data_IF_534783277694
#
_entry.id   IF_534783277694
#
_cell.length_a   1.000
_cell.length_b   1.000
_cell.length_c   1.000
_cell.angle_alpha   90.00
_cell.angle_beta   90.00
_cell.angle_gamma   90.00
#
_symmetry.space_group_name_H-M   'P 1'
#
loop_
_entity.id
_entity.type
_entity.pdbx_description
1 polymer ?
#
# COMPACT_ATOMS: atom_id res chain seq x y z
N UNK A 1 -23.43 10.05 3.84
CA UNK A 1 -24.47 11.20 3.22
C UNK A 1 -25.51 11.43 3.72
N UNK A 2 -25.62 13.05 3.81
CA UNK A 2 -26.57 13.54 4.77
C UNK A 2 -28.04 12.72 3.84
N UNK A 3 -29.01 12.35 4.86
CA UNK A 3 -30.47 11.97 3.77
C UNK A 3 -30.79 13.30 3.42
N UNK A 4 -31.27 14.59 3.64
CA UNK A 4 -31.43 15.62 3.18
C UNK A 4 -31.03 16.03 1.71
N UNK A 5 -29.45 15.41 1.31
CA UNK A 5 -28.94 16.09 0.13
C UNK A 5 -29.04 15.00 -0.55
N UNK A 6 -30.35 15.10 -1.97
CA UNK A 6 -30.66 14.36 -3.22
C UNK A 6 -29.35 14.01 -3.84
N UNK A 7 -29.63 12.18 -4.05
CA UNK A 7 -28.60 11.62 -4.33
C UNK A 7 -27.95 12.09 -5.75
N UNK A 8 -28.57 13.21 -6.69
CA UNK A 8 -28.25 13.47 -7.54
C UNK A 8 -26.84 15.12 -7.29
N UNK A 9 -26.56 15.43 -5.87
CA UNK A 9 -26.00 16.51 -5.52
C UNK A 9 -25.18 15.59 -4.93
N UNK A 10 -23.89 15.17 -6.11
CA UNK A 10 -22.81 14.82 -5.98
C UNK A 10 -21.63 15.51 -6.92
N UNK A 11 -20.31 14.71 -6.53
CA UNK A 11 -19.07 15.44 -7.45
C UNK A 11 -18.84 14.21 -7.73
N UNK A 12 -19.61 13.39 -8.58
CA UNK A 12 -19.78 12.37 -9.33
C UNK A 12 -19.17 13.00 -10.72
N UNK A 13 -19.48 13.95 -11.19
CA UNK A 13 -18.76 14.28 -12.92
C UNK A 13 -17.63 15.73 -12.58
N UNK A 14 -17.05 15.71 -13.59
CA UNK A 14 -16.40 16.91 -13.01
C UNK A 14 -17.89 17.85 -14.17
N UNK A 15 -17.43 19.38 -13.93
CA UNK A 15 -18.13 20.45 -14.16
C UNK A 15 -17.18 20.52 -16.07
N UNK A 16 -18.59 20.84 -16.73
CA UNK A 16 -17.59 21.01 -18.25
C UNK A 16 -17.22 20.12 -18.75
N UNK A 17 -17.34 18.51 -18.01
CA UNK A 17 -16.47 17.06 -18.54
C UNK A 17 -17.04 16.62 -20.16
N UNK A 18 -18.07 16.89 -20.44
CA UNK A 18 -18.86 16.65 -21.80
C UNK A 18 -17.77 18.06 -23.18
N UNK A 19 -16.97 18.63 -22.50
CA UNK A 19 -15.78 19.25 -23.37
C UNK A 19 -14.68 18.62 -23.98
N UNK A 20 -14.79 17.70 -22.93
CA UNK A 20 -13.75 16.33 -23.42
C UNK A 20 -14.03 15.39 -24.74
N UNK A 21 -15.31 15.61 -25.03
CA UNK A 21 -16.16 14.69 -26.47
C UNK A 21 -15.24 15.18 -27.37
N UNK A 22 -15.16 16.22 -27.75
CA UNK A 22 -14.69 16.91 -28.46
C UNK A 22 -13.10 16.56 -29.20
N UNK A 23 -12.26 15.68 -27.76
CA UNK A 23 -11.24 15.54 -27.93
C UNK A 23 -10.20 16.77 -27.64
N UNK A 24 -10.54 18.06 -27.50
CA UNK A 24 -9.11 18.70 -27.32
C UNK A 24 -8.02 18.73 -27.25
N UNK A 25 -7.16 19.10 -28.19
CA UNK A 25 -5.62 19.35 -27.93
C UNK A 25 -4.80 19.59 -26.59
N UNK A 26 -5.33 20.30 -26.24
CA UNK A 26 -5.12 20.88 -24.75
C UNK A 26 -6.53 20.87 -23.78
N UNK A 27 -6.24 20.30 -22.43
CA UNK A 27 -7.38 20.91 -21.31
C UNK A 27 -7.47 21.04 -20.59
N UNK A 28 -7.33 22.29 -19.78
CA UNK A 28 -7.10 22.73 -18.32
C UNK A 28 -7.66 21.94 -17.15
N UNK A 29 -7.46 22.37 -15.92
CA UNK A 29 -8.19 21.36 -14.99
C UNK A 29 -7.91 22.53 -13.71
N UNK A 30 -8.95 23.25 -13.50
CA UNK A 30 -9.16 24.32 -12.10
C UNK A 30 -10.09 24.03 -10.96
N UNK A 31 -9.57 24.19 -9.83
CA UNK A 31 -10.11 23.91 -8.58
C UNK A 31 -11.67 24.78 -8.42
N UNK A 32 -12.46 25.66 -8.82
CA UNK A 32 -14.08 26.02 -8.73
C UNK A 32 -14.42 26.11 -9.54
N UNK A 33 -16.09 26.22 -10.22
CA UNK A 33 -16.71 26.00 -11.35
C UNK A 33 -16.35 27.62 -11.49
N UNK A 34 -16.29 28.62 -10.92
CA UNK A 34 -16.05 30.12 -11.32
C UNK A 34 -14.90 29.91 -12.47
N UNK A 35 -13.64 29.77 -11.74
CA UNK A 35 -12.54 29.29 -12.27
C UNK A 35 -12.41 28.81 -14.03
N UNK A 36 -13.71 27.47 -13.99
CA UNK A 36 -13.69 27.05 -15.10
C UNK A 36 -14.72 27.62 -16.11
N UNK A 37 -15.73 28.77 -15.32
CA UNK A 37 -16.61 29.71 -16.60
C UNK A 37 -15.73 30.17 -16.62
N UNK A 38 -14.82 30.84 -16.33
CA UNK A 38 -13.75 31.94 -16.46
C UNK A 38 -13.08 32.01 -17.95
N UNK A 39 -12.44 30.46 -17.69
CA UNK A 39 -11.77 29.96 -18.77
C UNK A 39 -12.89 29.79 -20.17
N UNK A 40 -13.84 28.59 -19.77
CA UNK A 40 -14.52 28.49 -20.70
C UNK A 40 -15.42 30.01 -21.88
N UNK A 41 -15.96 31.30 -20.86
CA UNK A 41 -15.78 32.39 -21.77
C UNK A 41 -14.64 32.81 -22.76
N UNK A 42 -13.26 32.73 -22.50
CA UNK A 42 -12.62 32.62 -23.12
C UNK A 42 -11.86 31.86 -24.27
N UNK A 43 -12.80 31.00 -24.47
CA UNK A 43 -12.80 29.61 -24.98
C UNK A 43 -11.83 28.60 -25.34
N UNK A 44 -11.69 28.01 -23.80
CA UNK A 44 -10.46 27.70 -23.39
C UNK A 44 -11.00 26.50 -23.21
N UNK A 45 -11.02 24.90 -23.84
CA UNK A 45 -11.49 23.59 -23.11
C UNK A 45 -10.94 23.57 -21.52
N UNK A 46 -11.82 23.43 -20.78
CA UNK A 46 -11.45 23.35 -18.88
C UNK A 46 -12.27 22.35 -18.35
N UNK A 47 -12.09 21.80 -17.03
CA UNK A 47 -12.65 20.88 -16.34
C UNK A 47 -12.94 21.56 -15.30
N UNK A 48 -13.53 21.27 -14.27
CA UNK A 48 -13.14 21.23 -12.59
C UNK A 48 -14.10 20.20 -11.61
N UNK A 49 -13.09 19.48 -10.94
CA UNK A 49 -13.76 18.79 -9.83
C UNK A 49 -14.82 19.18 -8.54
N UNK A 50 -14.77 20.77 -8.85
CA UNK A 50 -15.54 21.47 -8.13
C UNK A 50 -15.21 20.86 -6.79
N UNK A 51 -13.67 20.93 -6.53
CA UNK A 51 -12.70 20.51 -5.36
C UNK A 51 -10.87 20.50 -5.92
N UNK A 52 -10.42 20.49 -4.73
CA UNK A 52 -9.13 20.06 -4.68
C UNK A 52 -8.78 18.74 -5.56
N UNK A 53 -9.09 17.84 -5.62
CA UNK A 53 -8.95 16.78 -5.93
C UNK A 53 -10.37 15.82 -6.60
N UNK A 54 -9.64 15.33 -7.72
CA UNK A 54 -10.26 14.33 -8.17
C UNK A 54 -10.60 12.99 -7.37
N UNK A 55 -12.06 12.07 -7.25
CA UNK A 55 -12.06 11.28 -6.50
C UNK A 55 -11.26 10.20 -7.61
N UNK A 56 -10.73 8.90 -6.43
CA UNK A 56 -9.88 7.70 -7.37
C UNK A 56 -10.89 6.97 -8.35
N UNK A 57 -12.36 6.63 -8.06
CA UNK A 57 -13.04 6.05 -8.56
C UNK A 57 -13.85 6.96 -10.31
N UNK A 58 -13.33 8.17 -10.10
CA UNK A 58 -13.51 8.73 -10.96
C UNK A 58 -12.58 8.64 -12.32
N UNK A 59 -11.79 8.20 -11.92
CA UNK A 59 -10.25 8.11 -12.98
C UNK A 59 -10.33 6.93 -14.21
N UNK A 60 -11.33 5.79 -13.75
CA UNK A 60 -11.54 4.88 -14.94
C UNK A 60 -11.97 5.52 -15.99
N UNK A 61 -13.34 6.29 -15.19
CA UNK A 61 -14.09 7.27 -16.28
C UNK A 61 -13.46 8.40 -17.03
N UNK A 62 -12.55 9.02 -16.73
CA UNK A 62 -12.00 10.29 -17.14
C UNK A 62 -10.63 9.82 -17.96
N UNK A 63 -10.06 8.95 -17.83
CA UNK A 63 -8.62 8.12 -18.17
C UNK A 63 -8.78 8.40 -19.87
N UNK A 64 -10.07 7.59 -20.22
CA UNK A 64 -10.53 7.09 -21.38
C UNK A 64 -10.61 8.19 -21.95
N UNK A 65 -11.40 9.48 -21.30
CA UNK A 65 -11.61 10.88 -22.69
C UNK A 65 -10.50 11.51 -22.29
N UNK A 66 -9.39 11.57 -21.74
CA UNK A 66 -8.40 12.53 -21.73
C UNK A 66 -7.26 11.55 -22.69
N UNK A 67 -7.83 10.24 -23.47
CA UNK A 67 -7.39 9.66 -24.35
C UNK A 67 -7.01 10.23 -25.67
N UNK A 68 -6.25 11.21 -26.15
CA UNK A 68 -5.80 12.25 -27.14
C UNK A 68 -5.79 13.44 -26.88
N UNK A 69 -6.13 13.77 -25.91
CA UNK A 69 -5.13 14.91 -25.51
C UNK A 69 -3.62 15.34 -25.25
N UNK A 70 -3.11 16.15 -26.23
CA UNK A 70 -1.99 16.16 -25.73
C UNK A 70 -1.29 16.70 -24.87
N UNK A 71 -1.77 17.65 -23.76
CA UNK A 71 -1.13 17.86 -22.75
C UNK A 71 -2.39 18.21 -21.73
N UNK A 72 -2.34 18.29 -20.39
CA UNK A 72 -3.30 18.43 -19.36
C UNK A 72 -2.72 19.64 -18.85
N UNK A 73 -3.09 21.15 -18.75
CA UNK A 73 -2.96 21.79 -17.99
C UNK A 73 -3.42 22.08 -16.69
N UNK A 74 -3.06 22.11 -15.10
CA UNK A 74 -3.54 21.56 -14.09
C UNK A 74 -3.22 23.59 -13.15
N UNK A 75 -4.22 23.96 -12.94
CA UNK A 75 -4.23 25.38 -12.58
C UNK A 75 -5.05 25.64 -11.42
N UNK A 76 -4.34 25.68 -10.67
CA UNK A 76 -5.19 25.61 -8.54
C UNK A 76 -4.67 27.28 -8.71
N UNK A 77 -5.33 27.52 -7.32
CA UNK A 77 -5.16 28.48 -6.60
C UNK A 77 -3.90 28.60 -6.11
N UNK A 78 -3.39 30.29 -6.15
CA UNK A 78 -2.05 30.72 -5.89
C UNK A 78 -2.74 30.89 -4.51
N UNK A 79 -2.05 29.85 -3.97
CA UNK A 79 -2.39 30.21 -2.32
C UNK A 79 -1.35 29.95 -1.25
N UNK A 80 -1.43 31.06 0.14
CA UNK A 80 -0.22 30.50 1.35
C UNK A 80 -0.31 29.15 1.42
N UNK A 81 -1.37 28.45 1.72
CA UNK A 81 -1.72 27.27 1.99
C UNK A 81 -0.84 25.92 1.48
N UNK A 82 -0.70 26.18 0.05
CA UNK A 82 -0.50 24.90 -0.55
C UNK A 82 -1.24 24.02 -1.06
N UNK A 83 -2.46 24.32 -0.46
CA UNK A 83 -3.65 23.13 -0.21
C UNK A 83 -4.08 22.63 -2.16
N UNK A 84 -4.35 23.64 -2.77
CA UNK A 84 -4.26 23.22 -4.33
C UNK A 84 -3.31 22.41 -4.84
N UNK A 85 -1.98 23.12 -3.91
CA UNK A 85 -0.53 22.40 -5.06
C UNK A 85 -0.69 20.80 -4.28
N UNK A 86 -0.85 20.50 -3.39
CA UNK A 86 -1.12 19.50 -3.18
C UNK A 86 -2.18 18.16 -4.06
N UNK A 87 -2.82 18.47 -4.21
CA UNK A 87 -3.78 18.81 -5.44
C UNK A 87 -3.73 18.51 -6.47
N UNK A 88 -2.66 19.57 -6.93
CA UNK A 88 -2.41 19.55 -8.36
C UNK A 88 -1.22 18.28 -8.89
N UNK A 89 -0.22 18.13 -7.93
CA UNK A 89 0.52 16.95 -8.22
C UNK A 89 0.26 15.51 -7.70
N UNK A 90 -0.52 15.64 -7.38
CA UNK A 90 -1.67 13.92 -7.02
C UNK A 90 -2.52 13.71 -8.34
N UNK A 91 -3.29 14.98 -9.14
CA UNK A 91 -3.73 14.59 -10.34
C UNK A 91 -2.65 14.76 -11.27
N UNK A 92 -1.59 15.07 -11.17
CA UNK A 92 -0.29 14.94 -12.31
C UNK A 92 0.12 13.73 -12.19
N UNK A 93 0.73 13.16 -11.06
CA UNK A 93 1.09 11.62 -11.23
C UNK A 93 0.10 10.67 -11.37
N UNK A 94 -1.22 10.49 -11.33
CA UNK A 94 -2.22 10.09 -11.78
C UNK A 94 -2.50 9.93 -13.67
N UNK A 95 -2.03 10.95 -14.03
CA UNK A 95 -1.92 11.24 -15.29
C UNK A 95 -0.86 10.83 -16.24
N UNK A 96 -0.22 10.95 -15.20
CA UNK A 96 1.56 10.67 -15.82
C UNK A 96 1.94 9.32 -15.77
N UNK A 97 1.28 8.25 -14.76
CA UNK A 97 0.82 6.70 -14.77
C UNK A 97 0.06 6.28 -15.85
N UNK A 98 -0.78 7.02 -16.54
CA UNK A 98 -1.56 7.04 -17.65
C UNK A 98 -0.57 7.40 -19.03
N UNK A 99 0.42 8.11 -18.99
CA UNK A 99 1.18 8.64 -20.01
C UNK A 99 0.67 10.20 -20.78
N UNK A 100 -0.25 10.50 -20.12
CA UNK A 100 -0.53 11.79 -19.85
C UNK A 100 0.53 13.13 -19.85
N UNK A 101 0.63 14.19 -20.96
CA UNK A 101 1.94 14.75 -20.57
C UNK A 101 0.31 15.89 -19.33
N UNK A 102 1.28 16.25 -18.59
CA UNK A 102 0.76 17.16 -17.86
C UNK A 102 1.94 18.47 -17.50
N UNK A 103 1.21 19.42 -17.08
CA UNK A 103 1.85 21.33 -16.70
C UNK A 103 1.17 21.59 -15.59
N UNK A 104 2.21 22.36 -14.47
CA UNK A 104 0.97 22.97 -13.75
C UNK A 104 1.36 24.42 -14.32
N UNK A 105 0.28 24.75 -13.99
CA UNK A 105 0.65 26.71 -14.45
C UNK A 105 0.18 27.39 -12.80
N UNK A 106 1.23 28.20 -13.14
CA UNK A 106 0.89 29.50 -11.79
C UNK A 106 0.57 30.66 -11.90
N UNK A 107 -0.60 30.95 -11.64
CA UNK A 107 -1.23 32.56 -11.53
C UNK A 107 -0.03 33.66 -11.10
N UNK A 108 0.15 34.36 -11.40
CA UNK A 108 1.36 35.93 -10.97
C UNK A 108 -0.17 36.66 -9.99
N UNK A 109 0.72 36.86 -8.98
CA UNK A 109 0.62 37.50 -7.69
C UNK A 109 0.06 38.86 -8.33
N UNK A 110 -0.66 39.70 -8.01
CA UNK A 110 -0.75 41.01 -8.15
C UNK A 110 -0.16 41.54 -7.25
N UNK A 111 0.10 42.52 -6.93
CA UNK A 111 0.38 44.17 -5.65
C UNK A 111 -0.43 43.83 -4.85
N UNK A 112 -1.83 43.92 -4.92
CA UNK A 112 -2.23 43.42 -3.79
C UNK A 112 -2.55 42.41 -2.57
N UNK A 113 -2.11 41.30 -3.84
CA UNK A 113 -1.97 40.00 -2.67
C UNK A 113 -0.26 39.76 -2.25
N UNK A 114 0.48 40.19 -3.00
CA UNK A 114 1.87 40.36 -2.67
C UNK A 114 2.16 41.71 -1.16
N UNK A 115 1.44 42.30 -1.33
CA UNK A 115 1.25 43.28 0.18
C UNK A 115 0.07 42.44 1.33
N UNK A 116 -0.80 41.69 0.99
CA UNK A 116 -1.07 41.11 1.66
C UNK A 116 -0.26 39.57 2.07
N UNK A 117 0.32 38.87 1.52
CA UNK A 117 1.28 38.41 1.88
C UNK A 117 2.63 38.93 3.05
N UNK A 118 3.24 40.07 2.73
CA UNK A 118 3.97 40.77 3.45
C UNK A 118 3.46 41.21 4.86
N UNK A 119 2.08 41.91 4.69
CA UNK A 119 1.55 41.89 5.91
C UNK A 119 1.45 40.95 7.08
N UNK A 120 0.76 40.07 6.62
CA UNK A 120 0.90 38.47 6.81
C UNK A 120 1.87 38.01 8.00
N UNK A 121 3.08 37.92 6.91
CA UNK A 121 4.56 37.76 7.44
C UNK A 121 4.56 38.41 8.48
N UNK A 122 4.99 39.95 8.12
CA UNK A 122 5.78 40.81 9.50
C UNK A 122 4.65 41.09 10.10
N UNK A 123 3.28 41.16 10.52
CA UNK A 123 2.20 41.22 11.75
C UNK A 123 1.97 39.54 12.16
N UNK A 124 2.13 38.67 11.17
CA UNK A 124 1.82 37.80 12.17
C UNK A 124 2.67 36.30 12.28
N UNK A 125 4.05 36.42 11.51
CA UNK A 125 4.87 35.54 11.62
C UNK A 125 5.04 34.17 10.32
N UNK A 126 4.02 35.03 9.38
CA UNK A 126 3.11 33.61 8.62
C UNK A 126 4.09 33.89 7.65
N UNK A 127 5.09 32.84 7.49
CA UNK A 127 6.33 32.30 6.19
C UNK A 127 5.97 31.44 5.36
N UNK A 128 5.04 30.67 5.82
CA UNK A 128 5.00 29.86 4.97
C UNK A 128 3.81 28.58 5.56
N UNK A 129 3.10 28.25 4.12
CA UNK A 129 2.21 27.24 3.97
C UNK A 129 0.75 26.81 5.33
N UNK A 130 0.49 27.90 5.66
CA UNK A 130 -0.70 27.83 6.93
C UNK A 130 -2.14 27.37 6.30
N UNK A 131 -2.44 26.34 6.85
CA UNK A 131 -3.92 26.06 6.78
C UNK A 131 -4.51 26.98 7.47
N UNK A 132 -6.40 26.87 7.67
CA UNK A 132 -7.09 27.41 8.13
C UNK A 132 -6.77 27.20 9.85
N UNK A 133 -6.39 25.96 9.94
CA UNK A 133 -5.99 25.13 11.09
C UNK A 133 -4.82 25.53 11.92
N UNK A 134 -3.93 25.47 11.24
CA UNK A 134 -2.54 26.66 12.24
C UNK A 134 -2.91 27.65 12.06
N UNK A 135 -3.24 28.15 11.09
CA UNK A 135 -3.89 29.50 11.57
C UNK A 135 -5.19 30.05 12.67
N UNK A 136 -5.64 29.34 12.87
CA UNK A 136 -6.44 29.69 14.02
C UNK A 136 -5.75 29.17 15.72
N UNK A 137 -4.45 28.13 15.11
CA UNK A 137 -3.57 28.04 16.42
C UNK A 137 -2.57 29.19 16.64
N UNK A 138 -2.26 29.64 15.85
CA UNK A 138 -1.15 30.70 15.93
C UNK A 138 -1.70 32.01 16.13
N UNK A 139 -3.56 31.72 16.18
CA UNK A 139 -4.36 33.35 16.72
C UNK A 139 -4.65 32.95 18.31
N UNK A 140 -4.48 31.86 18.41
CA UNK A 140 -4.89 31.40 19.79
C UNK A 140 -4.57 32.61 20.81
N UNK A 141 -5.53 33.10 21.82
CA UNK A 141 -5.47 34.24 22.25
C UNK A 141 -5.47 35.76 22.32
N UNK A 142 -5.40 36.01 20.28
CA UNK A 142 -5.03 37.37 19.95
C UNK A 142 -6.53 37.76 20.02
N UNK A 143 -6.62 39.24 20.23
CA UNK A 143 -8.39 39.81 20.45
C UNK A 143 -9.00 39.28 18.72
N UNK A 144 -10.30 39.40 18.83
CA UNK A 144 -10.71 38.67 17.56
C UNK A 144 -10.77 39.99 16.95
N UNK A 145 -11.01 41.18 16.75
CA UNK A 145 -10.16 42.02 15.66
C UNK A 145 -8.93 41.66 15.05
N UNK A 146 -7.77 40.84 15.35
CA UNK A 146 -6.71 40.82 15.08
C UNK A 146 -7.02 39.42 14.44
N UNK A 147 -7.68 38.64 14.57
CA UNK A 147 -8.26 37.21 14.31
C UNK A 147 -8.47 37.66 12.71
N UNK A 148 -9.80 38.52 12.66
CA UNK A 148 -10.92 38.71 11.24
C UNK A 148 -10.14 39.73 10.44
N UNK A 149 -8.75 40.64 10.98
CA UNK A 149 -7.71 40.84 10.22
C UNK A 149 -7.15 40.19 9.42
N UNK A 150 -6.71 38.90 10.08
CA UNK A 150 -5.86 37.82 9.51
C UNK A 150 -6.01 37.45 8.59
N UNK A 151 -7.82 36.99 8.89
CA UNK A 151 -8.46 36.41 8.17
C UNK A 151 -8.68 36.77 6.54
N UNK A 152 -9.33 37.83 6.56
CA UNK A 152 -9.37 38.50 5.80
C UNK A 152 -7.83 39.16 4.83
N UNK A 153 -7.04 39.49 5.37
CA UNK A 153 -5.18 39.34 4.38
C UNK A 153 -4.82 37.72 4.16
N UNK A 154 -5.98 36.94 4.71
CA UNK A 154 -5.44 35.73 3.94
C UNK A 154 -6.55 35.30 2.80
N UNK A 155 -7.61 35.45 3.06
CA UNK A 155 -8.33 35.66 1.65
C UNK A 155 -8.23 36.79 0.66
N UNK A 156 -7.33 37.50 0.81
CA UNK A 156 -7.07 38.35 -0.12
C UNK A 156 -5.51 37.38 -0.81
N UNK A 157 -4.56 37.34 0.00
CA UNK A 157 -3.23 36.74 -0.14
C UNK A 157 -3.26 35.59 -1.47
N UNK A 158 -4.69 35.04 -1.31
CA UNK A 158 -4.51 34.28 -2.58
C UNK A 158 -5.14 34.99 -3.94
N UNK A 159 -4.81 34.38 -5.08
CA UNK A 159 -5.18 34.58 -6.86
C UNK A 159 -5.91 33.36 -6.96
N UNK A 160 -7.22 33.44 -7.39
CA UNK A 160 -7.50 32.45 -8.59
C UNK A 160 -7.85 33.00 -9.82
N UNK A 161 -8.06 31.82 -11.05
CA UNK A 161 -8.37 32.01 -12.26
C UNK A 161 -9.28 33.15 -12.63
N UNK A 162 -10.49 33.54 -11.93
CA UNK A 162 -11.57 34.00 -12.01
C UNK A 162 -11.26 35.68 -11.82
N UNK A 163 -10.57 35.41 -10.64
CA UNK A 163 -9.80 37.03 -9.95
C UNK A 163 -9.13 37.11 -11.26
N UNK A 164 -8.02 36.36 -11.62
CA UNK A 164 -6.92 36.71 -12.54
C UNK A 164 -7.37 37.47 -13.98
N UNK A 165 -8.84 36.42 -14.67
CA UNK A 165 -9.40 37.35 -15.93
C UNK A 165 -10.13 38.14 -15.36
N UNK A 166 -10.68 38.58 -14.26
CA UNK A 166 -11.49 39.92 -13.58
C UNK A 166 -10.66 41.10 -13.42
N UNK A 167 -9.40 40.47 -13.58
CA UNK A 167 -8.50 41.93 -13.64
C UNK A 167 -8.10 42.71 -15.11
N UNK A 168 -8.99 41.58 -16.27
CA UNK A 168 -9.06 42.67 -17.05
C UNK A 168 -7.91 41.25 -18.09
N UNK A 169 -7.37 40.54 -17.48
CA UNK A 169 -6.54 39.33 -18.39
C UNK A 169 -7.35 38.80 -19.44
N UNK A 170 -6.23 39.06 -20.89
CA UNK A 170 -7.49 38.25 -22.02
C UNK A 170 -7.09 36.80 -22.26
N UNK A 171 -7.63 36.01 -23.07
CA UNK A 171 -7.36 34.91 -23.66
C UNK A 171 -5.49 34.75 -23.96
N UNK A 172 -5.02 35.22 -24.43
CA UNK A 172 -3.59 35.58 -25.10
C UNK A 172 -2.92 35.69 -23.98
N UNK A 173 -3.27 36.41 -22.59
CA UNK A 173 -2.56 36.28 -21.73
C UNK A 173 -2.34 35.17 -20.46
N UNK A 174 -3.76 34.53 -20.73
CA UNK A 174 -3.73 33.10 -20.03
C UNK A 174 -2.89 32.28 -20.96
N UNK A 175 -2.69 32.37 -22.29
CA UNK A 175 -1.71 31.07 -23.54
C UNK A 175 -0.66 31.32 -23.41
N UNK A 176 -0.35 32.32 -23.26
CA UNK A 176 1.49 33.17 -22.55
C UNK A 176 1.67 31.93 -21.09
N UNK A 177 0.70 32.08 -20.23
CA UNK A 177 1.07 31.29 -18.93
C UNK A 177 1.28 29.75 -18.79
N UNK A 178 0.30 29.12 -20.19
CA UNK A 178 -0.05 27.74 -20.57
C UNK A 178 1.89 27.68 -21.17
N UNK A 179 2.08 28.46 -21.54
CA UNK A 179 3.59 28.24 -22.63
C UNK A 179 4.71 28.20 -21.30
N UNK A 180 4.26 29.13 -20.18
CA UNK A 180 5.42 28.65 -18.93
C UNK A 180 5.67 27.75 -18.05
N UNK A 181 4.03 26.93 -18.44
CA UNK A 181 3.52 26.21 -17.23
C UNK A 181 5.05 24.96 -17.18
N UNK A 182 5.45 24.55 -15.61
CA UNK A 182 6.35 23.84 -15.94
C UNK A 182 5.46 22.24 -15.40
N UNK A 183 6.67 21.42 -15.76
CA UNK A 183 6.20 19.81 -15.38
C UNK A 183 6.23 19.73 -14.01
N UNK A 184 5.69 18.57 -13.74
CA UNK A 184 5.30 19.04 -12.14
C UNK A 184 6.82 18.26 -11.53
N UNK A 185 7.60 17.48 -12.03
CA UNK A 185 9.80 17.81 -11.84
C UNK A 185 9.70 19.14 -11.49
N UNK A 186 9.92 20.33 -12.54
CA UNK A 186 10.33 21.44 -12.72
C UNK A 186 9.78 21.84 -11.75
N UNK A 187 8.36 22.10 -11.15
CA UNK A 187 7.85 22.87 -10.01
C UNK A 187 8.37 22.36 -8.81
N UNK A 188 8.31 20.97 -8.75
CA UNK A 188 9.08 20.58 -7.40
C UNK A 188 10.36 21.23 -7.22
N UNK A 189 11.20 21.37 -8.06
CA UNK A 189 12.40 21.80 -7.90
C UNK A 189 12.47 23.09 -7.95
N UNK A 190 11.11 23.88 -8.78
CA UNK A 190 11.46 25.33 -8.29
C UNK A 190 10.67 25.59 -6.94
N UNK A 191 9.99 24.65 -6.08
CA UNK A 191 9.01 25.01 -4.75
C UNK A 191 10.57 25.03 -3.72
N UNK A 192 11.68 24.30 -4.19
CA UNK A 192 12.50 23.92 -3.04
C UNK A 192 12.81 25.36 -2.16
N UNK A 193 13.25 25.76 -0.69
CA UNK A 193 13.04 26.42 -0.06
C UNK A 193 15.21 27.10 -0.78
N UNK A 194 15.02 28.29 -0.80
CA UNK A 194 16.37 29.46 -1.07
C UNK A 194 17.40 29.16 -0.26
N UNK A 195 17.12 28.49 1.48
CA UNK A 195 17.88 28.38 2.06
C UNK A 195 17.59 27.40 2.96
N UNK A 196 17.88 26.37 2.30
CA UNK A 196 17.93 24.82 3.13
C UNK A 196 19.03 24.26 3.67
N UNK A 197 19.10 23.58 5.09
CA UNK A 197 19.55 23.35 5.85
C UNK A 197 20.13 21.91 5.09
N UNK A 198 21.36 21.90 5.27
CA UNK A 198 22.41 20.22 4.67
C UNK A 198 21.32 19.40 4.52
N UNK A 199 20.94 18.71 6.07
CA UNK A 199 19.95 18.02 6.69
C UNK A 199 18.58 17.41 5.88
N UNK A 200 17.51 18.64 6.07
CA UNK A 200 16.81 19.19 5.28
C UNK A 200 16.28 18.95 3.53
N UNK A 201 17.91 19.33 2.90
CA UNK A 201 18.31 19.06 1.85
C UNK A 201 18.22 17.91 1.19
N UNK A 202 19.07 17.12 1.42
CA UNK A 202 18.91 15.35 1.19
C UNK A 202 17.58 14.61 1.56
N UNK A 203 16.40 15.13 2.44
CA UNK A 203 15.29 14.47 2.37
C UNK A 203 14.38 15.22 1.48
N UNK A 204 14.32 16.21 1.05
CA UNK A 204 13.87 17.28 0.19
C UNK A 204 13.84 16.73 -1.64
N UNK A 205 15.30 16.62 -1.59
CA UNK A 205 15.86 16.29 -3.19
C UNK A 205 15.51 15.11 -3.40
N UNK A 206 15.48 13.85 -2.46
CA UNK A 206 15.90 12.34 -2.48
C UNK A 206 13.98 12.03 -3.78
N UNK A 207 12.82 12.32 -3.47
CA UNK A 207 11.62 12.56 -4.13
C UNK A 207 11.52 12.62 -5.51
N UNK A 208 12.51 13.57 -5.55
CA UNK A 208 12.53 14.41 -6.95
C UNK A 208 13.77 13.89 -7.87
N UNK A 209 14.74 13.68 -6.99
CA UNK A 209 15.66 12.54 -7.69
C UNK A 209 15.42 11.34 -8.21
N UNK A 210 14.30 10.63 -7.50
CA UNK A 210 13.62 9.34 -8.08
C UNK A 210 13.02 9.77 -8.95
N UNK A 211 11.78 10.56 -9.65
CA UNK A 211 11.59 11.40 -10.66
C UNK A 211 12.25 11.59 -11.63
N UNK A 212 12.94 12.06 -11.45
CA UNK A 212 14.37 12.52 -12.17
C UNK A 212 15.22 11.21 -12.92
N UNK A 213 15.23 10.01 -11.90
CA UNK A 213 15.97 9.17 -12.51
C UNK A 213 15.50 7.83 -13.46
N UNK A 214 13.56 8.32 -13.58
CA UNK A 214 12.71 7.64 -14.99
C UNK A 214 13.09 8.48 -15.93
N UNK A 215 13.49 9.64 -16.14
CA UNK A 215 13.79 9.95 -17.28
C UNK A 215 14.32 9.85 -18.02
N UNK A 216 14.48 10.33 -19.43
CA UNK A 216 15.91 9.96 -20.54
C UNK A 216 16.67 10.66 -19.93
N UNK A 217 18.29 10.13 -20.90
CA UNK A 217 19.48 10.63 -19.88
C UNK A 217 19.57 11.92 -20.63
N UNK A 218 18.50 12.44 -21.19
CA UNK A 218 19.12 13.81 -22.03
C UNK A 218 18.29 14.50 -20.96
N UNK A 219 17.05 14.75 -21.11
CA UNK A 219 16.25 15.18 -19.53
C UNK A 219 16.31 15.02 -18.24
N UNK A 220 17.58 13.82 -17.88
CA UNK A 220 17.70 13.83 -16.67
C UNK A 220 19.16 14.81 -16.18
N UNK A 221 20.02 15.15 -17.86
CA UNK A 221 21.09 16.24 -17.22
C UNK A 221 20.60 17.70 -17.21
N UNK A 222 19.15 18.05 -18.17
CA UNK A 222 18.53 19.10 -18.15
C UNK A 222 18.20 19.56 -16.67
N UNK A 223 17.51 18.58 -16.20
CA UNK A 223 16.62 18.51 -14.88
C UNK A 223 17.48 18.70 -13.63
N UNK A 224 18.94 17.87 -13.23
CA UNK A 224 20.06 18.26 -12.86
C UNK A 224 20.66 19.50 -12.72
N UNK A 225 20.46 19.92 -13.47
CA UNK A 225 20.98 21.58 -13.72
C UNK A 225 19.73 22.76 -13.50
N UNK A 226 18.66 22.21 -13.52
CA UNK A 226 17.66 23.18 -12.38
C UNK A 226 17.95 23.14 -11.27
N UNK A 227 17.90 21.90 -10.52
CA UNK A 227 18.33 21.60 -9.39
C UNK A 227 19.55 22.07 -8.80
N UNK A 228 20.93 21.95 -9.15
CA UNK A 228 21.93 22.47 -9.19
C UNK A 228 21.88 23.73 -9.16
N UNK A 229 20.92 24.79 -10.01
CA UNK A 229 21.01 26.11 -10.18
C UNK A 229 20.28 26.56 -8.94
N UNK A 230 18.91 25.73 -8.33
CA UNK A 230 18.14 26.10 -7.19
C UNK A 230 18.93 25.85 -5.82
N UNK A 231 19.87 25.34 -5.79
CA UNK A 231 20.03 24.66 -4.35
C UNK A 231 21.56 25.56 -4.27
N UNK A 232 21.98 26.26 -5.27
CA UNK A 232 23.05 27.47 -4.65
C UNK A 232 24.48 27.05 -4.79
N UNK A 233 24.78 25.89 -6.01
CA UNK A 233 26.01 25.51 -5.68
C UNK A 233 26.85 24.71 -4.48
N UNK A 234 25.51 23.83 -3.88
CA UNK A 234 26.40 23.66 -2.78
C UNK A 234 26.18 22.09 -2.84
N UNK A 235 25.50 21.71 -4.32
CA UNK A 235 25.77 19.79 -4.67
C UNK A 235 26.60 20.19 -5.92
N UNK A 236 27.78 19.00 -6.09
CA UNK A 236 27.74 18.99 -7.42
C UNK A 236 27.34 18.16 -8.67
N UNK A 237 27.20 18.80 -9.80
CA UNK A 237 26.80 17.54 -10.62
C UNK A 237 27.19 16.31 -10.64
N UNK A 238 28.55 15.96 -10.41
CA UNK A 238 28.75 14.83 -10.38
C UNK A 238 28.30 13.60 -8.45
N UNK A 239 27.75 14.49 -7.94
CA UNK A 239 27.91 14.08 -6.37
C UNK A 239 25.86 13.69 -7.03
N UNK A 240 25.00 14.53 -7.58
CA UNK A 240 24.45 14.45 -7.87
C UNK A 240 23.92 13.72 -9.01
N UNK A 241 24.64 13.32 -9.63
CA UNK A 241 24.58 11.90 -11.22
C UNK A 241 25.00 10.88 -10.29
N UNK A 242 25.89 10.80 -9.19
CA UNK A 242 26.08 9.34 -8.17
C UNK A 242 24.95 9.35 -7.69
N UNK A 243 24.45 9.71 -6.85
CA UNK A 243 22.75 9.46 -6.47
C UNK A 243 21.49 9.23 -7.42
N UNK A 244 21.53 9.68 -8.53
CA UNK A 244 20.67 9.14 -9.64
C UNK A 244 20.84 7.18 -9.88
N UNK A 245 22.85 7.63 -10.04
CA UNK A 245 22.62 5.85 -10.32
C UNK A 245 22.40 5.04 -9.03
N UNK A 246 22.93 5.61 -7.88
CA UNK A 246 22.57 4.75 -6.58
C UNK A 246 20.79 4.44 -6.53
N UNK A 247 20.01 4.97 -6.80
CA UNK A 247 18.74 5.16 -6.59
C UNK A 247 18.18 3.63 -7.87
N UNK A 248 19.16 3.88 -9.22
CA UNK A 248 18.57 3.34 -10.44
C UNK A 248 19.21 1.81 -9.81
N UNK A 249 20.14 1.82 -9.06
CA UNK A 249 20.88 0.77 -8.71
C UNK A 249 19.80 -0.06 -7.83
N UNK A 250 19.43 0.66 -6.95
CA UNK A 250 18.80 -0.15 -6.20
C UNK A 250 17.33 -0.87 -6.24
N UNK A 251 16.44 -0.01 -7.08
CA UNK A 251 15.45 -0.03 -7.64
C UNK A 251 16.00 -0.95 -8.53
N UNK A 252 17.05 -1.57 -9.42
CA UNK A 252 17.25 -2.61 -10.11
C UNK A 252 17.39 -3.97 -9.11
N UNK A 253 18.06 -3.68 -8.21
CA UNK A 253 17.96 -5.18 -7.21
C UNK A 253 16.53 -5.41 -6.74
N UNK A 254 15.35 -4.31 -6.39
CA UNK A 254 14.28 -4.46 -6.11
C UNK A 254 13.45 -4.72 -6.86
N UNK A 255 13.33 -4.31 -8.35
CA UNK A 255 12.79 -5.10 -9.30
C UNK A 255 13.41 -6.78 -9.33
N UNK A 256 14.70 -6.56 -9.73
CA UNK A 256 14.92 -8.29 -9.31
C UNK A 256 14.25 -9.01 -8.03
N UNK A 257 14.65 -9.02 -7.45
CA UNK A 257 13.81 -9.21 -6.18
C UNK A 257 12.51 -9.52 -5.99
N UNK A 258 11.30 -8.34 -6.48
CA UNK A 258 9.88 -9.14 -6.88
C UNK A 258 10.22 -9.98 -7.77
N UNK A 259 10.59 -9.77 -9.02
CA UNK A 259 10.87 -10.85 -10.30
C UNK A 259 10.99 -12.07 -9.48
N UNK A 260 11.91 -12.12 -8.81
CA UNK A 260 12.04 -13.68 -8.13
C UNK A 260 10.98 -14.42 -7.14
N UNK A 261 10.74 -13.02 -6.05
CA UNK A 261 9.21 -13.37 -5.32
C UNK A 261 7.88 -13.93 -6.38
N UNK A 262 7.68 -12.38 -7.23
CA UNK A 262 6.65 -13.77 -8.14
C UNK A 262 6.89 -14.93 -8.90
N UNK A 263 8.19 -15.08 -9.48
CA UNK A 263 8.78 -16.33 -10.47
C UNK A 263 8.39 -17.70 -9.30
N UNK A 264 8.57 -17.51 -7.84
CA UNK A 264 8.03 -18.73 -6.51
C UNK A 264 7.15 -18.55 -6.72
N UNK A 265 6.31 -17.43 -6.56
CA UNK A 265 5.48 -17.82 -5.97
C UNK A 265 3.90 -18.02 -6.86
N UNK A 266 4.10 -17.76 -8.13
CA UNK A 266 3.37 -17.99 -9.35
C UNK A 266 2.88 -19.50 -9.64
N UNK A 267 3.46 -20.45 -8.83
CA UNK A 267 2.85 -22.07 -8.15
C UNK A 267 2.07 -21.98 -7.05
N UNK A 268 1.85 -21.05 -6.27
CA UNK A 268 1.09 -21.24 -4.99
C UNK A 268 0.12 -20.64 -5.10
N UNK A 269 -1.37 -21.22 -4.47
CA UNK A 269 -2.50 -20.82 -4.24
C UNK A 269 -2.73 -19.36 -3.26
N UNK A 270 -2.79 -18.46 -3.31
CA UNK A 270 -2.71 -17.30 -2.32
C UNK A 270 -3.45 -18.13 -1.20
N UNK A 271 -2.96 -17.75 0.28
CA UNK A 271 -3.20 -18.37 1.51
C UNK A 271 -3.21 -19.55 1.81
N UNK A 272 -2.55 -20.33 0.64
CA UNK A 272 -2.13 -21.83 0.87
C UNK A 272 -1.00 -21.80 1.75
N UNK A 273 -0.58 -23.07 3.03
CA UNK A 273 0.30 -22.96 3.60
C UNK A 273 2.16 -23.37 2.50
N UNK A 274 1.54 -23.47 1.54
CA UNK A 274 3.17 -23.58 0.46
C UNK A 274 3.34 -21.55 0.14
N UNK A 275 2.15 -21.29 -0.19
CA UNK A 275 2.30 -20.01 -0.54
C UNK A 275 3.02 -18.94 1.40
N UNK A 276 2.58 -19.59 2.15
CA UNK A 276 2.97 -18.92 2.93
C UNK A 276 4.67 -19.43 3.91
N UNK A 277 5.04 -20.54 3.28
CA UNK A 277 6.04 -21.01 3.34
C UNK A 277 7.32 -20.58 1.87
N UNK A 278 6.85 -20.51 1.04
CA UNK A 278 7.47 -20.00 0.24
C UNK A 278 7.78 -18.15 -0.11
N UNK A 279 6.57 -17.76 1.18
CA UNK A 279 6.72 -16.27 1.42
C UNK A 279 8.08 -16.37 2.30
N UNK A 280 7.98 -17.21 3.64
CA UNK A 280 9.53 -17.12 4.32
C UNK A 280 10.60 -17.17 4.01
N UNK A 281 10.17 -18.43 3.19
CA UNK A 281 11.71 -18.76 2.24
C UNK A 281 12.43 -17.33 1.87
N UNK A 282 11.92 -16.67 0.94
CA UNK A 282 12.59 -15.82 -0.25
C UNK A 282 12.07 -14.40 0.79
N UNK A 283 11.60 -14.18 1.95
CA UNK A 283 11.94 -12.35 2.46
C UNK A 283 13.40 -13.20 3.54
N UNK A 284 13.49 -14.45 3.84
CA UNK A 284 14.60 -14.73 4.86
C UNK A 284 15.94 -14.64 4.01
N UNK A 285 15.96 -15.13 2.60
CA UNK A 285 16.95 -15.45 1.67
C UNK A 285 17.25 -13.79 1.15
N UNK A 286 16.27 -12.92 0.80
CA UNK A 286 16.22 -11.33 0.74
C UNK A 286 17.00 -10.92 1.66
N UNK A 287 16.57 -10.82 3.18
CA UNK A 287 17.32 -10.23 4.38
C UNK A 287 18.80 -11.03 4.74
N UNK A 288 18.68 -12.46 4.76
CA UNK A 288 19.92 -12.97 5.21
C UNK A 288 20.88 -13.49 4.74
N UNK A 289 20.39 -13.65 3.08
CA UNK A 289 21.14 -14.07 2.01
C UNK A 289 21.21 -15.70 1.98
N UNK A 290 20.46 -15.99 2.53
CA UNK A 290 20.25 -18.14 2.74
C UNK A 290 19.01 -18.16 3.20
N UNK A 291 17.81 -19.11 2.88
CA UNK A 291 16.00 -18.99 3.10
C UNK A 291 16.64 -19.45 4.44
N UNK A 292 15.58 -19.37 5.80
CA UNK A 292 15.38 -20.26 6.75
C UNK A 292 14.56 -21.20 6.74
N UNK A 293 14.90 -22.56 6.97
CA UNK A 293 13.92 -23.13 6.90
C UNK A 293 13.28 -23.90 8.34
N UNK A 294 13.81 -23.22 9.37
CA UNK A 294 13.42 -22.98 10.87
C UNK A 294 12.13 -22.17 10.35
N UNK A 295 12.28 -20.85 10.37
CA UNK A 295 11.00 -19.89 10.11
C UNK A 295 10.17 -20.24 9.53
N UNK A 296 10.25 -20.90 8.23
CA UNK A 296 9.61 -21.74 7.24
C UNK A 296 8.40 -23.02 7.87
N UNK A 297 9.20 -23.77 9.12
CA UNK A 297 8.63 -24.60 9.35
C UNK A 297 7.20 -24.11 10.61
N UNK A 298 8.06 -23.35 11.76
CA UNK A 298 7.22 -22.33 12.51
C UNK A 298 5.93 -21.98 11.60
N UNK A 299 6.01 -21.13 10.42
CA UNK A 299 5.32 -20.71 9.61
C UNK A 299 4.11 -21.81 9.16
N UNK A 300 4.39 -22.95 9.00
CA UNK A 300 3.32 -23.81 8.75
C UNK A 300 2.89 -24.56 9.95
N UNK A 301 3.21 -24.20 10.85
CA UNK A 301 3.10 -24.40 12.07
C UNK A 301 1.47 -24.00 12.41
N UNK A 302 1.50 -22.61 12.05
CA UNK A 302 1.04 -21.76 12.39
C UNK A 302 -0.61 -21.98 11.18
N UNK A 303 0.03 -21.94 9.93
CA UNK A 303 -0.94 -22.16 9.14
C UNK A 303 -1.99 -23.17 9.68
N UNK A 304 -1.01 -24.23 9.73
CA UNK A 304 -1.87 -25.83 9.98
C UNK A 304 -2.87 -25.69 11.26
N UNK A 305 -2.32 -24.83 12.31
CA UNK A 305 -3.11 -24.54 13.58
C UNK A 305 -4.15 -23.49 13.02
N UNK A 306 -3.64 -22.77 12.27
CA UNK A 306 -5.24 -21.36 11.71
C UNK A 306 -6.49 -22.45 11.27
N UNK A 307 -6.14 -23.48 10.16
CA UNK A 307 -6.91 -24.19 9.10
C UNK A 307 -7.15 -25.50 9.97
N UNK A 308 -7.37 -25.55 11.38
CA UNK A 308 -7.81 -26.55 11.97
C UNK A 308 -7.06 -27.94 12.31
N UNK A 309 -5.68 -27.98 12.06
CA UNK A 309 -4.99 -28.82 12.29
C UNK A 309 -4.64 -28.78 14.73
N UNK A 310 -4.33 -30.19 15.01
CA UNK A 310 -4.33 -30.06 16.25
C UNK A 310 -2.86 -30.63 16.57
N UNK A 311 -2.39 -30.45 17.32
CA UNK A 311 -0.70 -30.99 17.59
C UNK A 311 -0.74 -30.95 19.01
N UNK A 312 0.05 -32.47 18.63
CA UNK A 312 0.10 -33.39 20.01
C UNK A 312 1.31 -34.43 20.20
N UNK A 313 1.99 -34.77 21.42
CA UNK A 313 2.49 -35.60 21.74
C UNK A 313 1.83 -36.31 23.03
N UNK A 314 2.51 -37.86 23.00
CA UNK A 314 2.12 -38.91 23.86
C UNK A 314 3.11 -38.69 25.07
N UNK A 315 2.66 -39.33 26.10
CA UNK A 315 3.29 -39.05 27.57
C UNK A 315 4.61 -39.77 27.14
N UNK A 316 5.35 -40.85 26.46
CA UNK A 316 6.24 -41.04 26.07
C UNK A 316 7.28 -40.36 25.38
N UNK A 317 6.54 -39.02 24.72
CA UNK A 317 7.20 -37.98 23.78
C UNK A 317 6.99 -37.94 22.25
N UNK A 318 6.48 -39.02 21.84
CA UNK A 318 6.07 -39.24 20.50
C UNK A 318 5.01 -38.44 19.98
N UNK A 319 5.65 -36.78 19.11
CA UNK A 319 4.95 -36.21 18.47
C UNK A 319 3.71 -36.61 17.32
N UNK A 320 2.70 -36.16 17.25
CA UNK A 320 1.97 -36.31 16.07
C UNK A 320 0.15 -35.22 15.99
N UNK A 321 0.27 -35.34 14.65
CA UNK A 321 -0.81 -33.98 14.25
C UNK A 321 -2.31 -34.79 14.05
N UNK A 322 -3.78 -33.90 14.12
CA UNK A 322 -4.77 -34.43 13.79
C UNK A 322 -5.26 -33.39 12.88
N UNK A 323 -5.25 -33.32 11.23
CA UNK A 323 -5.83 -32.87 10.66
C UNK A 323 -6.69 -33.37 9.82
N UNK A 324 -7.48 -33.03 8.86
CA UNK A 324 -8.18 -33.63 7.56
C UNK A 324 -9.09 -34.79 8.18
N UNK A 325 -9.31 -34.80 9.41
CA UNK A 325 -9.64 -36.50 9.93
C UNK A 325 -9.23 -37.43 10.14
N UNK A 326 -7.73 -36.87 9.90
CA UNK A 326 -6.66 -38.02 9.73
C UNK A 326 -5.66 -37.72 10.79
N UNK A 327 -5.01 -38.59 11.39
CA UNK A 327 -3.85 -38.73 12.53
C UNK A 327 -2.18 -39.42 11.77
N UNK A 328 -1.54 -38.23 11.58
CA UNK A 328 -0.34 -37.61 11.08
C UNK A 328 1.20 -38.06 12.34
N UNK A 329 1.61 -39.41 12.70
CA UNK A 329 2.76 -39.46 13.40
C UNK A 329 3.55 -38.92 12.68
N UNK A 330 4.43 -37.65 13.37
CA UNK A 330 5.15 -36.70 12.95
C UNK A 330 6.53 -37.06 13.07
N UNK A 331 7.46 -38.41 13.76
CA UNK A 331 8.26 -39.18 13.81
C UNK A 331 7.78 -40.32 14.21
N UNK A 332 7.96 -41.33 13.71
CA UNK A 332 7.87 -42.72 13.35
C UNK A 332 8.51 -43.62 13.06
N UNK A 333 8.88 -44.67 13.64
CA UNK A 333 9.84 -45.98 12.94
C UNK A 333 8.73 -46.31 12.21
N UNK A 334 8.01 -46.49 12.04
CA UNK A 334 7.42 -47.31 10.56
C UNK A 334 6.47 -46.22 9.60
N UNK A 335 7.60 -47.24 8.84
CA UNK A 335 7.51 -46.49 7.13
C UNK A 335 6.46 -46.14 6.49
N UNK A 336 5.20 -46.77 6.84
CA UNK A 336 4.10 -46.23 6.54
C UNK A 336 3.89 -45.32 6.70
N UNK A 337 3.58 -45.31 8.11
CA UNK A 337 3.18 -43.97 8.95
C UNK A 337 4.03 -42.85 8.89
N UNK A 338 5.29 -42.90 8.41
CA UNK A 338 6.57 -41.45 7.97
C UNK A 338 5.76 -41.32 6.70
N UNK A 339 5.65 -42.28 5.79
CA UNK A 339 5.27 -42.23 4.60
C UNK A 339 3.91 -41.14 4.46
N UNK A 340 3.20 -41.35 4.65
CA UNK A 340 1.76 -41.01 4.65
C UNK A 340 2.03 -39.70 5.65
N UNK A 341 2.78 -39.41 6.81
CA UNK A 341 3.25 -38.50 7.43
C UNK A 341 3.95 -36.95 6.18
N UNK A 342 4.88 -37.63 5.76
CA UNK A 342 5.47 -36.71 4.62
C UNK A 342 4.66 -36.83 3.18
N UNK A 343 4.10 -37.29 2.77
CA UNK A 343 2.66 -36.93 1.72
C UNK A 343 1.98 -36.11 2.34
N UNK A 344 1.35 -35.87 3.42
CA UNK A 344 0.71 -34.84 3.68
C UNK A 344 1.45 -33.62 3.70
N UNK A 345 2.61 -33.63 4.66
CA UNK A 345 3.45 -32.36 4.23
C UNK A 345 3.77 -31.54 2.81
N UNK A 346 4.17 -32.73 2.18
CA UNK A 346 4.20 -32.55 0.65
C UNK A 346 3.21 -31.78 -0.38
N UNK A 347 1.62 -32.11 0.27
CA UNK A 347 0.97 -31.79 -0.29
C UNK A 347 0.35 -30.45 -0.22
N UNK A 348 0.67 -30.08 0.76
CA UNK A 348 0.60 -28.77 1.37
C UNK A 348 2.02 -27.68 1.56
N UNK A 349 2.96 -28.35 1.74
CA UNK A 349 3.75 -27.43 1.57
C UNK A 349 4.92 -27.19 0.59
N UNK A 350 4.99 -28.25 -0.26
CA UNK A 350 5.62 -28.86 -1.50
C UNK A 350 6.91 -29.14 -1.18
N UNK A 351 7.34 -29.19 0.19
CA UNK A 351 8.90 -29.80 1.09
C UNK A 351 9.05 -31.11 1.02
N UNK A 352 10.35 -31.77 0.39
CA UNK A 352 10.68 -32.80 0.63
C UNK A 352 12.00 -32.97 1.60
N UNK A 353 11.79 -33.99 2.16
CA UNK A 353 12.35 -34.56 3.58
C UNK A 353 13.82 -34.89 3.31
N UNK A 354 14.11 -35.56 1.81
CA UNK A 354 15.61 -35.18 1.62
C UNK A 354 16.66 -34.18 1.04
N UNK A 355 16.08 -32.88 0.50
CA UNK A 355 16.88 -31.75 0.32
C UNK A 355 17.25 -31.41 1.67
N UNK A 356 18.56 -30.44 2.00
CA UNK A 356 18.86 -30.00 2.71
C UNK A 356 18.11 -28.77 3.85
N UNK A 357 17.38 -28.44 3.37
CA UNK A 357 16.28 -27.19 4.30
C UNK A 357 15.26 -28.68 4.25
N UNK A 358 14.74 -29.26 3.58
CA UNK A 358 13.65 -30.33 3.57
C UNK A 358 13.62 -31.28 5.44
N UNK A 359 15.27 -31.25 5.42
CA UNK A 359 15.63 -32.05 6.66
C UNK A 359 15.12 -31.14 8.22
N UNK A 360 15.78 -30.22 7.88
CA UNK A 360 15.46 -29.18 8.76
C UNK A 360 14.23 -28.75 9.12
N UNK A 361 13.70 -28.66 8.40
CA UNK A 361 11.66 -27.61 8.30
C UNK A 361 11.18 -29.59 8.62
N UNK A 362 11.23 -30.75 8.62
CA UNK A 362 10.84 -31.82 8.85
C UNK A 362 11.27 -32.51 10.18
N UNK A 363 12.49 -31.56 10.68
CA UNK A 363 12.72 -31.65 12.61
C UNK A 363 12.04 -31.29 13.56
N UNK A 364 12.01 -29.46 12.76
CA UNK A 364 11.52 -28.38 13.25
C UNK A 364 10.06 -28.75 13.64
N UNK A 365 9.18 -29.26 12.65
CA UNK A 365 7.80 -29.47 12.85
C UNK A 365 7.59 -30.46 13.72
N UNK A 366 7.80 -31.25 13.86
CA UNK A 366 7.72 -32.46 14.75
C UNK A 366 8.13 -32.12 16.42
N UNK A 367 9.43 -31.10 16.64
CA UNK A 367 9.46 -30.42 18.00
C UNK A 367 8.62 -29.58 18.42
N UNK A 368 7.96 -28.95 17.86
CA UNK A 368 6.76 -27.63 17.32
C UNK A 368 5.66 -28.19 18.32
N UNK A 369 5.88 -29.42 17.64
CA UNK A 369 4.76 -30.12 18.53
C UNK A 369 4.91 -31.14 19.80
N UNK A 370 6.11 -30.90 20.06
CA UNK A 370 6.54 -31.13 21.56
C UNK A 370 6.79 -30.14 22.26
N UNK A 371 6.84 -28.94 21.68
CA UNK A 371 7.06 -27.68 22.61
C UNK A 371 5.21 -26.82 22.93
N UNK A 372 4.60 -26.97 21.84
CA UNK A 372 3.43 -26.20 22.13
C UNK A 372 2.00 -27.38 21.64
N UNK A 373 2.42 -28.65 21.24
CA UNK A 373 1.28 -29.29 21.34
C UNK A 373 0.45 -29.77 22.57
N UNK A 374 -0.69 -30.53 22.41
CA UNK A 374 -1.40 -30.85 23.85
C UNK A 374 -0.31 -32.23 23.80
N UNK A 375 -0.57 -32.38 25.21
CA UNK A 375 -0.40 -34.12 26.16
C UNK A 375 -1.84 -34.85 25.66
N UNK A 376 -1.76 -36.00 25.03
CA UNK A 376 -2.70 -36.72 24.62
C UNK A 376 -1.88 -38.28 24.80
N UNK A 377 -2.67 -39.23 25.44
CA UNK A 377 -2.04 -40.09 25.29
C UNK A 377 -3.01 -41.15 24.16
N UNK A 378 -2.09 -41.69 23.51
CA UNK A 378 -2.56 -43.26 22.68
C UNK A 378 -3.03 -44.15 23.18
N UNK A 379 -3.83 -44.83 23.01
CA UNK A 379 -4.35 -46.26 23.34
C UNK A 379 -4.45 -47.35 21.81
N UNK A 380 -4.60 -48.36 23.03
CA UNK A 380 -4.65 -49.71 21.58
C UNK A 380 -6.19 -49.53 20.84
N UNK A 381 -6.63 -50.41 19.71
CA UNK A 381 -7.63 -50.36 19.17
C UNK A 381 -8.84 -49.73 20.49
N UNK A 382 -8.75 -50.47 21.39
CA UNK A 382 -9.30 -50.63 22.50
C UNK A 382 -8.62 -49.84 23.93
N UNK A 383 -9.64 -49.11 24.51
CA UNK A 383 -9.53 -48.45 25.87
C UNK A 383 -10.76 -48.59 26.80
N UNK A 384 -10.35 -48.71 27.80
CA UNK A 384 -10.91 -49.41 29.45
C UNK A 384 -10.73 -48.23 29.92
N UNK A 385 -11.44 -47.23 30.52
CA UNK A 385 -11.50 -46.24 31.84
C UNK A 385 -12.33 -46.97 32.55
N UNK A 386 -11.58 -47.44 33.44
CA UNK A 386 -12.22 -48.31 34.58
C UNK A 386 -13.07 -47.14 35.97
N UNK A 387 -12.31 -46.28 35.94
CA UNK A 387 -13.09 -45.26 37.00
C UNK A 387 -14.21 -44.42 36.41
N UNK A 388 -14.40 -44.00 35.35
CA UNK A 388 -15.93 -44.01 34.74
C UNK A 388 -17.01 -45.00 34.08
N UNK A 389 -16.34 -46.23 33.96
CA UNK A 389 -16.69 -47.66 33.76
C UNK A 389 -17.51 -47.35 32.05
N UNK A 390 -16.46 -46.54 31.42
CA UNK A 390 -16.60 -46.28 29.85
C UNK A 390 -15.15 -47.17 28.65
N UNK A 391 -15.98 -47.91 27.73
CA UNK A 391 -15.00 -48.66 27.05
C UNK A 391 -15.13 -47.22 25.71
N UNK A 392 -14.02 -47.55 25.46
CA UNK A 392 -13.64 -46.52 23.66
C UNK A 392 -13.46 -47.76 22.52
N UNK A 393 -14.10 -47.93 21.39
CA UNK A 393 -13.64 -48.62 20.35
C UNK A 393 -13.45 -48.56 19.13
N UNK A 394 -12.37 -48.69 18.51
CA UNK A 394 -12.30 -48.12 17.03
C UNK A 394 -12.92 -48.84 16.06
N UNK A 395 -13.86 -47.88 15.53
CA UNK A 395 -14.63 -49.03 14.39
C UNK A 395 -13.44 -48.80 13.13
N UNK A 396 -12.66 -48.63 12.89
CA UNK A 396 -11.99 -48.58 11.72
C UNK A 396 -12.67 -48.26 10.52
N UNK A 397 -13.03 -47.43 10.67
CA UNK A 397 -14.12 -47.28 9.31
C UNK A 397 -13.77 -45.84 8.75
N UNK A 398 -13.86 -45.58 7.56
CA UNK A 398 -13.02 -44.20 6.07
C UNK A 398 -13.57 -42.98 7.01
N UNK A 399 -14.66 -42.67 8.13
CA UNK A 399 -15.04 -41.54 8.96
C UNK A 399 -14.15 -41.24 9.98
N UNK A 400 -12.75 -41.83 10.35
CA UNK A 400 -12.15 -42.49 11.26
C UNK A 400 -12.96 -41.74 12.79
N UNK A 401 -14.02 -42.71 13.24
CA UNK A 401 -14.51 -42.99 14.52
C UNK A 401 -14.33 -43.88 15.35
N UNK A 402 -14.96 -43.39 16.73
CA UNK A 402 -14.57 -44.51 17.98
C UNK A 402 -16.27 -44.56 17.83
N UNK A 403 -16.39 -45.61 19.08
CA UNK A 403 -17.43 -45.97 19.81
C UNK A 403 -17.43 -45.69 20.93
N UNK A 404 -18.00 -44.93 21.77
CA UNK A 404 -17.83 -44.65 23.27
C UNK A 404 -18.90 -45.39 23.48
N UNK A 405 -18.54 -46.28 24.77
CA UNK A 405 -19.70 -47.10 25.10
C UNK A 405 -20.07 -47.04 26.55
N UNK A 406 -21.01 -47.05 27.47
CA UNK A 406 -21.02 -46.48 28.77
C UNK A 406 -22.35 -47.49 29.10
N UNK A 407 -22.70 -47.51 30.21
CA UNK A 407 -23.56 -48.00 31.05
C UNK A 407 -25.12 -48.20 30.45
N UNK A 408 -24.62 -46.64 30.34
CA UNK A 408 -26.23 -45.82 29.60
C UNK A 408 -26.39 -45.55 28.17
N UNK A 409 -25.21 -45.30 27.55
CA UNK A 409 -25.38 -45.31 25.81
C UNK A 409 -24.32 -45.49 25.69
N UNK A 410 -24.45 -46.07 23.99
CA UNK A 410 -23.24 -45.80 23.10
C UNK A 410 -23.57 -44.63 22.13
N UNK A 411 -22.22 -44.16 22.06
CA UNK A 411 -22.41 -42.71 21.23
C UNK A 411 -20.99 -43.05 19.97
N UNK A 412 -21.37 -42.36 19.24
CA UNK A 412 -20.06 -42.21 18.30
C UNK A 412 -19.72 -41.20 18.21
N UNK A 413 -18.20 -40.65 18.05
CA UNK A 413 -17.60 -39.62 18.01
C UNK A 413 -16.21 -39.82 17.21
N UNK A 414 -16.16 -38.88 16.63
CA UNK A 414 -14.27 -38.94 16.58
C UNK A 414 -13.58 -39.78 16.79
N UNK A 415 -12.58 -40.27 16.14
CA UNK A 415 -10.91 -40.24 16.72
C UNK A 415 -9.95 -39.22 16.82
N UNK A 416 -10.08 -39.40 17.98
CA UNK A 416 -9.29 -37.62 17.65
C UNK A 416 -9.94 -36.35 17.67
N UNK A 417 -9.31 -35.42 18.62
CA UNK A 417 -10.38 -34.13 18.52
C UNK A 417 -11.92 -33.99 19.17
N UNK A 418 -12.14 -35.19 20.16
CA UNK A 418 -13.22 -35.44 20.87
C UNK A 418 -13.09 -34.91 22.51
N UNK A 419 -14.15 -35.17 22.77
CA UNK A 419 -14.14 -33.69 23.77
C UNK A 419 -13.61 -34.54 24.83
N UNK A 420 -13.50 -36.60 25.45
CA UNK A 420 -12.89 -36.55 26.16
C UNK A 420 -11.58 -37.63 26.27
N UNK A 421 -10.81 -37.01 25.19
CA UNK A 421 -9.16 -36.37 24.76
C UNK A 421 -9.25 -37.90 24.52
N UNK A 422 -9.74 -38.75 23.82
CA UNK A 422 -9.51 -40.39 23.47
C UNK A 422 -9.20 -40.48 22.07
N UNK A 423 -7.99 -41.01 21.87
CA UNK A 423 -7.30 -41.41 20.42
C UNK A 423 -6.95 -42.97 20.66
N UNK A 424 -7.87 -43.74 20.01
CA UNK A 424 -7.42 -45.26 19.42
C UNK A 424 -6.54 -45.48 18.01
N UNK A 425 -5.61 -46.50 17.79
CA UNK A 425 -4.84 -46.94 16.61
C UNK A 425 -6.03 -48.09 16.72
N UNK A 426 -5.78 -47.97 14.96
CA UNK A 426 -6.38 -48.91 14.03
C UNK A 426 -6.31 -50.55 14.10
N UNK A 427 -6.85 -51.47 14.24
CA UNK A 427 -6.57 -52.67 14.24
C UNK A 427 -6.39 -53.11 13.17
N UNK A 428 -4.92 -54.07 12.78
CA UNK A 428 -4.74 -54.78 11.32
C UNK A 428 -5.43 -55.96 11.33
N UNK A 429 -5.93 -56.54 12.48
CA UNK A 429 -6.86 -57.96 12.57
C UNK A 429 -8.63 -57.56 12.20
N UNK A 430 -8.82 -56.01 12.27
CA UNK A 430 -10.44 -56.12 11.34
C UNK A 430 -10.07 -55.30 10.46
#
# INVERSE_FOLDING_TARGET
QRPYVADFINNALLFNEDCLLARPGKVIITEGVTDCLALMQLGLPTVSPVTVRIRAADWERLIPKLRGVETVYICQDNELSQAGLKGALQTARTLAEHKIDTRLVTLPLSETQISARQELTERFGLTASVGPKELAKLLTGRPSAEIQAAEALLATAKIDVNDYIAAGHTREDFERLLVEASTPIEFGVRSLPADISEEDRNRLLEPILGEISEQSPLEQVRLLKLVQERIGGGVSMATLKEQIRAIQKDRKVEFRNEKKKAKRMSGAMPGSCRARVDEVLIDTELENGAPDYTLAAEAAYEWFNANGAQFFHTLQGEPFMYFDNAIYWMDSPDRGRKRHYAAMLYKHTGMVPTTGGGRTFFEVLPSLAMIRGQVRDHFSWLHTDVASYTVYFNLNNPEHEIAKITPDEIRIMKNGGNEDGIILDGSRKM
#
